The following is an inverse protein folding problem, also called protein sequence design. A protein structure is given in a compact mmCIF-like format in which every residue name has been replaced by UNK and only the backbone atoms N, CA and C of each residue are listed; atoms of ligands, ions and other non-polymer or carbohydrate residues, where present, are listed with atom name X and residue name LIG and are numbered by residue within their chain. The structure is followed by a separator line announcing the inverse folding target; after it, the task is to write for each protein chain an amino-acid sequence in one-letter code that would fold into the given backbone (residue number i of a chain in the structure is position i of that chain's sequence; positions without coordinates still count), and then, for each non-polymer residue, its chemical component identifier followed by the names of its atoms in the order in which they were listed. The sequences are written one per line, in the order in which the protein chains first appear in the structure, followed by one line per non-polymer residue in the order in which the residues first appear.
data_IF_353380215451
#
_entry.id   IF_353380215451
#
_cell.length_a   1.000
_cell.length_b   1.000
_cell.length_c   1.000
_cell.angle_alpha   90.00
_cell.angle_beta   90.00
_cell.angle_gamma   90.00
#
_symmetry.space_group_name_H-M   'P 1'
#
loop_
_entity.id
_entity.type
_entity.pdbx_description
1 polymer ?
#
# COMPACT_ATOMS: atom_id res chain seq x y z
N UNK A 1 0.82 6.81 -12.84
CA UNK A 1 2.37 6.63 -11.86
C UNK A 1 2.80 5.58 -11.75
N UNK A 2 4.17 5.90 -12.07
CA UNK A 2 4.91 4.49 -12.16
C UNK A 2 4.87 4.59 -10.74
N UNK A 3 5.17 2.20 -10.59
CA UNK A 3 5.71 1.74 -9.54
C UNK A 3 7.54 2.22 -9.05
N UNK A 4 7.58 1.49 -8.24
CA UNK A 4 9.10 1.83 -7.67
C UNK A 4 10.13 0.55 -8.52
N UNK A 5 9.37 -0.69 -9.05
CA UNK A 5 9.61 -1.33 -10.08
C UNK A 5 9.01 -1.35 -11.44
N UNK A 6 9.49 -1.13 -12.20
CA UNK A 6 9.26 -0.95 -13.80
C UNK A 6 8.01 -2.56 -14.03
N UNK A 7 8.46 -3.51 -13.64
CA UNK A 7 7.55 -4.64 -13.88
C UNK A 7 6.62 -4.57 -12.97
N UNK A 8 6.43 -3.86 -11.49
CA UNK A 8 5.17 -3.55 -11.12
C UNK A 8 4.45 -2.50 -11.46
N UNK A 9 4.44 -1.81 -12.31
CA UNK A 9 3.81 -0.47 -13.00
C UNK A 9 2.49 -0.82 -13.08
N UNK A 10 2.25 -2.20 -14.18
CA UNK A 10 1.07 -2.79 -14.37
C UNK A 10 0.08 -3.08 -13.19
N UNK A 11 0.70 -4.36 -12.56
CA UNK A 11 0.17 -4.69 -11.51
C UNK A 11 -0.46 -3.75 -10.08
N UNK A 12 0.48 -2.37 -10.62
CA UNK A 12 0.07 -1.30 -9.65
C UNK A 12 -1.02 -0.77 -10.00
N UNK A 13 -1.56 -0.84 -11.58
CA UNK A 13 -2.51 0.42 -12.03
C UNK A 13 -3.74 -0.43 -11.52
N UNK A 14 -3.42 -2.03 -11.97
CA UNK A 14 -4.69 -2.45 -11.68
C UNK A 14 -5.27 -3.03 -10.66
N UNK A 15 -4.38 -2.97 -9.18
CA UNK A 15 -4.96 -2.52 -8.19
C UNK A 15 -5.07 -1.30 -7.85
N UNK A 16 -4.78 -0.61 -8.00
CA UNK A 16 -5.31 1.17 -7.74
C UNK A 16 -6.88 1.31 -8.19
N UNK A 17 -7.12 0.85 -9.45
CA UNK A 17 -8.27 1.15 -9.58
C UNK A 17 -9.27 0.15 -9.04
N UNK A 18 -8.98 -0.92 -8.64
CA UNK A 18 -9.63 -1.86 -7.89
C UNK A 18 -10.06 -1.11 -6.49
N UNK A 19 -9.16 -0.72 -6.35
CA UNK A 19 -8.56 -0.18 -4.54
C UNK A 19 -9.64 1.29 -4.64
N UNK A 20 -9.36 2.09 -5.61
CA UNK A 20 -10.45 3.53 -5.48
C UNK A 20 -11.78 2.77 -5.61
N UNK A 21 -12.13 2.30 -6.68
CA UNK A 21 -13.59 2.01 -6.49
C UNK A 21 -14.04 1.24 -5.17
N UNK A 22 -13.28 0.25 -4.87
CA UNK A 22 -14.06 -0.44 -3.08
C UNK A 22 -14.07 0.58 -2.57
N UNK A 23 -12.97 1.75 -2.49
CA UNK A 23 -12.84 2.71 -1.55
C UNK A 23 -14.02 3.77 -1.47
N UNK A 24 -14.21 4.03 -2.88
CA UNK A 24 -14.96 5.35 -3.23
C UNK A 24 -16.94 4.78 -3.16
N UNK A 25 -17.12 2.99 -3.03
CA UNK A 25 -18.13 2.52 -3.29
C UNK A 25 -18.27 1.66 -2.01
N UNK A 26 -17.37 1.31 -1.07
CA UNK A 26 -18.00 0.32 -0.23
C UNK A 26 -17.14 0.98 1.12
N UNK A 27 -16.02 1.56 1.06
CA UNK A 27 -15.72 1.99 3.08
C UNK A 27 -15.92 3.13 2.89
N UNK A 28 -16.23 3.88 2.25
CA UNK A 28 -16.98 5.45 2.53
C UNK A 28 -17.82 5.90 2.94
N UNK A 29 -18.75 4.13 2.50
CA UNK A 29 -20.37 4.23 2.58
C UNK A 29 -20.62 3.31 3.76
N UNK A 30 -19.51 2.71 4.09
CA UNK A 30 -19.46 1.92 5.48
C UNK A 30 -20.01 0.64 5.07
N UNK A 31 -19.78 0.38 4.14
CA UNK A 31 -20.10 -1.19 3.98
C UNK A 31 -18.14 -1.73 3.76
N UNK A 32 -18.54 -2.88 5.30
CA UNK A 32 -17.02 -2.98 5.46
C UNK A 32 -16.99 -4.63 5.30
N UNK A 33 -17.46 -4.89 3.55
CA UNK A 33 -17.30 -6.03 2.49
C UNK A 33 -15.94 -6.23 2.36
N UNK A 34 -15.68 -7.98 2.41
CA UNK A 34 -14.21 -8.20 1.94
C UNK A 34 -14.02 -7.37 0.75
N UNK A 35 -12.76 -7.50 0.95
CA UNK A 35 -12.04 -6.60 -0.39
C UNK A 35 -11.50 -7.34 -1.52
N UNK A 36 -12.18 -6.96 -2.94
CA UNK A 36 -12.07 -7.63 -3.90
C UNK A 36 -10.55 -7.57 -4.40
N UNK A 37 -9.56 -6.59 -3.96
CA UNK A 37 -8.77 -6.67 -4.64
C UNK A 37 -7.55 -7.16 -3.95
N UNK A 38 -7.51 -7.41 -2.69
CA UNK A 38 -6.88 -8.62 -1.63
C UNK A 38 -5.65 -9.52 -2.33
N UNK A 39 -6.20 -9.82 -3.89
CA UNK A 39 -5.80 -11.07 -4.49
C UNK A 39 -4.28 -10.46 -5.49
N UNK A 40 -5.01 -9.28 -6.05
CA UNK A 40 -4.57 -7.92 -6.58
C UNK A 40 -3.11 -7.50 -5.61
N UNK A 41 -3.79 -6.89 -4.49
CA UNK A 41 -2.47 -6.59 -3.92
C UNK A 41 -1.59 -7.48 -3.21
N UNK A 42 -1.83 -8.78 -2.66
CA UNK A 42 -0.20 -9.64 -2.26
C UNK A 42 0.48 -9.71 -4.23
N UNK A 43 -0.22 -9.98 -5.11
CA UNK A 43 0.81 -9.92 -6.32
C UNK A 43 1.59 -8.45 -6.37
N UNK A 44 1.24 -7.63 -6.72
CA UNK A 44 1.61 -6.33 -6.46
C UNK A 44 2.37 -5.96 -4.77
N UNK A 45 2.61 -6.44 -4.19
CA UNK A 45 3.11 -6.01 -2.63
C UNK A 45 4.60 -6.97 -3.13
N UNK A 46 4.40 -8.10 -3.49
CA UNK A 46 5.44 -9.03 -3.77
C UNK A 46 6.60 -8.83 -4.33
N UNK A 47 6.02 -8.02 -5.76
CA UNK A 47 6.59 -7.27 -6.52
C UNK A 47 7.45 -6.13 -6.34
N UNK A 48 6.66 -5.55 -5.42
CA UNK A 48 6.92 -4.06 -4.55
C UNK A 48 8.43 -3.93 -3.82
N UNK A 49 7.85 -4.99 -2.50
CA UNK A 49 8.87 -5.70 -1.55
C UNK A 49 10.23 -5.89 -2.24
N UNK A 50 10.10 -6.91 -3.56
CA UNK A 50 11.34 -7.14 -4.18
C UNK A 50 12.12 -5.79 -4.52
N UNK A 51 11.41 -5.45 -5.46
CA UNK A 51 12.44 -3.75 -6.22
C UNK A 51 12.61 -3.13 -4.83
N UNK A 52 12.04 -2.79 -3.39
CA UNK A 52 12.23 -1.56 -2.18
C UNK A 52 13.68 -2.64 -2.14
N UNK A 53 13.77 -3.83 -2.05
CA UNK A 53 14.87 -4.39 -1.56
C UNK A 53 15.91 -4.47 -2.60
N UNK A 54 15.76 -4.88 -4.06
CA UNK A 54 16.95 -4.24 -4.99
C UNK A 54 17.44 -2.44 -4.88
N UNK A 55 16.42 -1.86 -4.66
CA UNK A 55 16.80 -0.31 -4.35
C UNK A 55 16.98 -0.19 -3.53
N UNK A 56 17.32 -0.98 -2.03
CA UNK A 56 17.82 -0.39 -1.34
C UNK A 56 16.87 0.70 -0.18
N UNK A 57 15.95 0.84 -0.43
CA UNK A 57 15.25 1.43 0.15
C UNK A 57 14.81 1.09 1.71
N UNK A 58 15.31 1.69 2.79
CA UNK A 58 15.14 1.81 3.77
C UNK A 58 13.64 2.05 4.63
N UNK A 59 12.99 1.04 4.68
CA UNK A 59 11.34 1.13 4.78
C UNK A 59 11.36 0.18 6.38
N UNK A 60 12.29 -0.88 6.79
CA UNK A 60 12.37 -0.99 7.82
C UNK A 60 12.85 -0.64 9.22
N UNK A 61 12.00 -0.14 10.44
CA UNK A 61 12.24 0.30 11.71
C UNK A 61 11.02 1.63 11.22
N UNK A 62 10.33 2.21 10.37
CA UNK A 62 9.51 3.22 10.23
C UNK A 62 7.80 2.59 11.11
N UNK A 63 8.20 3.54 12.01
CA UNK A 63 6.54 3.60 12.97
C UNK A 63 5.61 3.53 12.09
N UNK A 64 4.52 3.26 11.94
CA UNK A 64 3.08 3.89 11.70
C UNK A 64 2.91 5.45 12.33
N UNK A 65 2.59 6.11 11.88
CA UNK A 65 2.25 7.45 12.23
C UNK A 65 3.46 8.58 12.89
N UNK A 66 4.53 7.86 12.73
CA UNK A 66 6.30 7.80 13.30
C UNK A 66 5.79 8.26 14.73
N UNK A 67 7.01 8.67 15.12
CA UNK A 67 7.43 8.56 16.46
C UNK A 67 6.43 10.10 16.96
N UNK A 68 5.56 9.51 18.01
CA UNK A 68 4.68 10.20 18.90
C UNK A 68 5.42 11.45 19.42
N UNK A 69 4.99 12.84 18.86
CA UNK A 69 5.75 13.87 19.45
C UNK A 69 4.85 14.68 20.63
N UNK A 70 4.24 13.58 21.06
CA UNK A 70 3.64 13.65 22.50
C UNK A 70 4.00 13.11 23.65
N UNK A 71 5.26 13.55 24.13
CA UNK A 71 6.09 12.96 25.52
C UNK A 71 6.94 14.27 26.11
N UNK A 72 5.68 15.29 26.93
CA UNK A 72 6.58 15.80 27.45
C UNK A 72 7.81 14.92 28.63
N UNK A 73 8.38 15.11 28.71
CA UNK A 73 9.51 14.37 29.63
C UNK A 73 8.70 15.30 30.92
N UNK A 74 8.18 14.52 31.94
CA UNK A 74 8.16 14.42 33.27
C UNK A 74 9.16 13.59 33.97
#
# INVERSE_FOLDING_TARGET
MNSVGEGCTELKREYDQCFNRWFAEKFLKGDRGEDPCTELFKKYQSCVQKAIKEKDIPIDGVEFMGPNKEKPAS
#
